data_IF_173644477587
#
_entry.id   IF_173644477587
#
_cell.length_a   1.000
_cell.length_b   1.000
_cell.length_c   1.000
_cell.angle_alpha   90.00
_cell.angle_beta   90.00
_cell.angle_gamma   90.00
#
_symmetry.space_group_name_H-M   'P 1'
#
loop_
_entity.id
_entity.type
_entity.pdbx_description
1 polymer ?
#
# COMPACT_ATOMS: atom_id res chain seq x y z
N UNK A 1 50.48 27.00 12.39
CA UNK A 1 49.51 28.69 12.33
C UNK A 1 50.02 28.91 11.04
N UNK A 2 49.36 29.05 9.82
CA UNK A 2 49.58 30.03 8.58
C UNK A 2 49.72 31.85 8.85
N UNK A 3 50.74 32.20 8.24
CA UNK A 3 51.04 33.34 7.87
C UNK A 3 49.78 34.25 7.91
N UNK A 4 49.30 35.45 8.13
CA UNK A 4 48.48 36.20 7.89
C UNK A 4 48.95 37.62 6.74
N UNK A 5 48.46 38.29 5.23
CA UNK A 5 48.69 39.14 5.19
C UNK A 5 49.32 40.18 6.25
N UNK A 6 48.69 40.41 6.96
CA UNK A 6 49.15 41.55 8.29
C UNK A 6 50.11 41.07 9.17
N UNK A 7 50.99 39.91 8.92
CA UNK A 7 51.87 39.46 9.75
C UNK A 7 53.24 39.58 9.02
N UNK A 8 52.67 39.47 7.38
CA UNK A 8 53.89 40.32 6.68
C UNK A 8 54.22 41.98 6.42
N UNK A 9 52.76 41.77 6.47
CA UNK A 9 52.83 43.68 6.34
C UNK A 9 53.87 44.26 7.90
N UNK A 10 53.55 43.82 9.07
CA UNK A 10 53.83 43.59 10.32
C UNK A 10 55.28 43.48 10.74
N UNK A 11 55.75 42.87 9.55
CA UNK A 11 57.48 41.74 9.70
C UNK A 11 58.40 42.89 10.07
N UNK A 12 59.37 42.92 11.38
CA UNK A 12 60.35 43.75 11.27
C UNK A 12 61.47 42.87 11.13
N UNK A 13 62.28 43.31 10.50
CA UNK A 13 63.81 42.52 10.48
C UNK A 13 65.20 43.01 11.08
N UNK A 14 65.85 42.54 11.79
CA UNK A 14 67.11 43.20 12.58
C UNK A 14 68.05 43.68 11.61
N UNK A 15 68.68 44.51 11.83
CA UNK A 15 69.68 45.58 10.93
C UNK A 15 70.79 44.87 11.13
N UNK A 16 71.84 43.93 10.09
CA UNK A 16 73.30 43.69 10.12
C UNK A 16 73.73 44.80 9.67
N UNK A 17 75.00 45.02 10.02
CA UNK A 17 75.61 45.87 9.64
C UNK A 17 76.77 45.73 8.59
N UNK A 18 76.79 44.36 8.07
CA UNK A 18 77.82 43.91 7.24
C UNK A 18 77.18 42.70 6.10
N UNK A 19 77.21 43.03 5.26
CA UNK A 19 76.51 41.38 4.13
C UNK A 19 75.24 41.58 4.43
N UNK A 20 74.71 42.58 5.20
CA UNK A 20 72.87 42.50 4.73
C UNK A 20 72.38 42.79 3.48
N UNK A 21 70.81 42.10 3.18
CA UNK A 21 70.04 42.74 2.44
C UNK A 21 70.03 44.08 2.39
N UNK A 22 69.62 44.57 1.09
CA UNK A 22 68.80 46.35 0.99
C UNK A 22 67.94 46.30 1.69
N UNK A 23 67.33 47.23 2.54
CA UNK A 23 66.31 47.22 3.39
C UNK A 23 64.98 47.99 2.17
N UNK A 24 65.41 49.06 0.64
CA UNK A 24 64.32 49.23 0.36
C UNK A 24 64.22 47.90 -0.78
N UNK A 25 64.70 47.54 -1.36
CA UNK A 25 64.55 46.22 -1.99
C UNK A 25 63.77 44.98 -1.39
N UNK A 26 63.72 44.70 -0.01
CA UNK A 26 63.56 43.83 0.79
C UNK A 26 62.06 44.39 1.05
N UNK A 27 61.98 45.65 1.46
CA UNK A 27 60.68 46.41 2.07
C UNK A 27 59.80 46.02 0.26
N UNK A 28 60.13 46.60 -0.66
CA UNK A 28 59.46 46.43 -2.37
C UNK A 28 59.12 45.58 -2.30
N UNK A 29 60.00 44.12 -1.87
CA UNK A 29 59.44 42.73 -2.35
C UNK A 29 57.72 41.95 -1.25
N UNK A 30 58.10 42.79 0.09
CA UNK A 30 57.41 42.30 0.89
C UNK A 30 56.16 42.88 0.78
N UNK A 31 55.96 44.40 -0.20
CA UNK A 31 54.85 44.99 -0.68
C UNK A 31 54.04 43.99 -1.57
N UNK A 32 54.89 43.60 -2.31
CA UNK A 32 54.33 42.90 -3.54
C UNK A 32 53.84 41.42 -3.35
N UNK A 33 54.63 40.57 -2.20
CA UNK A 33 54.13 39.55 -1.50
C UNK A 33 53.13 39.55 -0.36
N UNK A 34 52.87 41.00 -0.32
CA UNK A 34 51.60 41.22 0.91
C UNK A 34 50.59 41.44 -0.22
N UNK A 35 50.51 41.79 -1.25
CA UNK A 35 48.97 42.09 -1.87
C UNK A 35 48.87 40.82 -2.82
N UNK A 36 49.96 39.81 -3.00
CA UNK A 36 49.27 38.86 -3.85
C UNK A 36 49.30 37.65 -2.86
N UNK A 37 49.60 37.52 -1.65
CA UNK A 37 48.95 36.79 -0.66
C UNK A 37 47.51 37.22 -0.03
N UNK A 38 47.28 38.24 -0.39
CA UNK A 38 46.38 38.74 0.01
C UNK A 38 45.29 38.47 -0.41
N UNK A 39 45.24 38.70 -1.89
CA UNK A 39 44.66 37.90 -2.86
C UNK A 39 44.41 36.48 -2.92
N UNK A 40 45.36 35.75 -2.86
CA UNK A 40 45.81 34.11 -2.42
C UNK A 40 44.65 33.71 -1.10
N UNK A 41 44.72 34.59 -0.43
CA UNK A 41 44.29 34.30 1.22
C UNK A 41 43.03 34.63 1.13
N UNK A 42 42.79 35.61 0.63
CA UNK A 42 41.01 35.98 0.16
C UNK A 42 40.45 34.91 -0.37
N UNK A 43 41.27 34.72 -1.61
CA UNK A 43 40.20 33.26 -2.97
C UNK A 43 40.27 32.05 -1.83
N UNK A 44 41.45 31.84 -0.76
CA UNK A 44 41.51 30.66 -0.62
C UNK A 44 40.16 30.56 0.70
N UNK A 45 39.92 31.66 1.36
CA UNK A 45 38.85 31.59 2.17
C UNK A 45 37.42 31.50 1.78
N UNK A 46 37.39 31.77 0.31
CA UNK A 46 36.22 32.29 -0.10
C UNK A 46 35.91 30.59 -0.37
N UNK A 47 36.84 30.48 -1.31
CA UNK A 47 36.96 28.74 -2.13
C UNK A 47 36.25 27.78 -0.43
N UNK A 48 36.98 28.17 0.54
CA UNK A 48 36.76 26.86 1.62
C UNK A 48 35.20 27.20 2.49
N UNK A 49 34.87 28.30 2.15
CA UNK A 49 33.49 28.89 2.46
C UNK A 49 32.16 28.42 1.68
N UNK A 50 32.57 28.42 0.53
CA UNK A 50 32.32 27.56 -0.74
C UNK A 50 31.98 25.86 -0.50
N UNK A 51 33.69 25.51 -0.47
CA UNK A 51 33.03 24.17 -0.12
C UNK A 51 32.31 23.52 1.04
N UNK A 52 32.27 24.16 2.13
CA UNK A 52 31.59 24.12 3.27
C UNK A 52 30.21 24.04 2.90
N UNK A 53 30.24 24.73 2.20
CA UNK A 53 27.79 25.11 1.86
C UNK A 53 28.05 24.63 0.99
N UNK A 54 28.66 23.64 -0.56
CA UNK A 54 28.34 22.48 -0.77
C UNK A 54 28.01 21.24 -0.31
N UNK A 55 28.99 21.42 0.79
CA UNK A 55 29.54 20.04 1.60
C UNK A 55 27.94 19.98 2.24
N UNK A 56 27.51 21.01 2.78
CA UNK A 56 26.43 21.05 3.74
C UNK A 56 25.11 20.66 2.67
N UNK A 57 24.92 20.91 1.69
CA UNK A 57 24.19 20.89 0.84
C UNK A 57 23.78 19.61 0.68
N UNK A 58 24.84 18.98 -0.20
CA UNK A 58 25.19 17.07 -0.67
C UNK A 58 24.81 16.39 0.71
N UNK A 59 25.00 16.74 1.86
CA UNK A 59 24.12 16.01 3.07
C UNK A 59 23.20 16.47 3.12
N UNK A 60 22.39 17.28 2.59
CA UNK A 60 20.75 17.75 2.80
C UNK A 60 20.15 16.56 1.95
N UNK A 61 21.06 16.67 0.40
CA UNK A 61 20.00 16.18 -0.42
C UNK A 61 20.12 14.42 -0.53
N UNK A 62 21.56 13.79 0.19
CA UNK A 62 21.62 12.92 0.29
C UNK A 62 20.82 12.20 1.56
N UNK A 63 20.35 13.46 2.54
CA UNK A 63 19.18 12.94 3.45
C UNK A 63 17.55 12.77 2.83
N UNK A 64 17.71 13.60 2.09
CA UNK A 64 16.06 13.98 1.36
C UNK A 64 16.02 12.71 0.18
N UNK A 65 17.31 12.22 -0.15
CA UNK A 65 17.15 11.01 -1.28
C UNK A 65 16.85 9.48 -0.51
N UNK A 66 17.44 9.53 0.47
CA UNK A 66 17.36 8.29 1.58
C UNK A 66 15.83 8.08 2.04
N UNK A 67 15.18 9.39 2.19
CA UNK A 67 14.51 9.48 2.74
C UNK A 67 12.82 9.24 1.69
N UNK A 68 13.11 9.69 0.90
CA UNK A 68 12.52 9.50 -0.47
C UNK A 68 12.38 8.21 -1.48
N UNK A 69 13.27 7.47 -0.75
CA UNK A 69 14.08 6.18 -1.59
C UNK A 69 12.93 5.05 -0.18
N UNK A 70 13.25 5.25 1.25
CA UNK A 70 12.42 4.53 2.36
C UNK A 70 10.39 4.95 1.78
N UNK A 71 10.47 6.18 1.30
CA UNK A 71 9.14 6.47 1.38
C UNK A 71 8.32 5.21 0.19
N UNK A 72 9.00 5.14 -0.97
CA UNK A 72 8.81 4.59 -2.57
C UNK A 72 8.64 3.06 -2.34
N UNK A 73 9.66 2.77 -1.15
CA UNK A 73 9.48 1.35 -0.81
C UNK A 73 8.56 0.74 0.20
N UNK A 74 8.11 1.96 1.09
CA UNK A 74 6.58 1.63 2.03
C UNK A 74 5.75 1.66 1.21
N UNK A 75 5.35 2.66 -0.28
CA UNK A 75 4.34 2.31 -0.46
C UNK A 75 4.50 1.88 -1.93
N UNK A 76 5.36 1.25 -2.33
CA UNK A 76 5.49 -0.23 -2.72
C UNK A 76 4.50 -1.59 -1.93
N UNK A 77 5.52 -1.53 -0.37
CA UNK A 77 4.83 -2.39 0.07
C UNK A 77 3.34 -2.43 0.27
N UNK A 78 2.86 -1.01 0.96
CA UNK A 78 1.80 -0.74 1.68
C UNK A 78 0.84 -1.30 0.19
N UNK A 79 0.66 -0.89 -1.50
CA UNK A 79 0.36 -1.22 -2.25
C UNK A 79 0.08 -2.51 -2.70
N UNK A 80 1.18 -3.18 -2.26
CA UNK A 80 1.24 -4.56 -2.95
C UNK A 80 0.07 -5.69 -1.42
N UNK A 81 0.57 -4.73 0.06
CA UNK A 81 -0.58 -5.57 1.06
C UNK A 81 -2.04 -5.52 0.68
N UNK A 82 -2.40 -4.17 -0.06
CA UNK A 82 -4.10 -3.87 -0.22
C UNK A 82 -4.09 -4.45 -1.16
N UNK A 83 -3.36 -4.73 -2.45
CA UNK A 83 -3.71 -5.77 -3.43
C UNK A 83 -3.97 -6.71 -2.97
N UNK A 84 -2.95 -7.28 -1.97
CA UNK A 84 -3.20 -9.38 -1.72
C UNK A 84 -4.25 -8.94 -0.38
N UNK A 85 -4.91 -8.18 0.31
CA UNK A 85 -6.10 -8.80 0.94
C UNK A 85 -7.64 -8.16 -0.03
N UNK A 86 -7.22 -7.57 -1.13
CA UNK A 86 -8.35 -7.33 -1.85
C UNK A 86 -8.61 -8.34 -2.44
N UNK A 87 -7.35 -9.54 -2.77
CA UNK A 87 -7.55 -10.52 -3.19
C UNK A 87 -8.00 -11.43 -2.59
N UNK A 88 -7.85 -12.12 -1.24
CA UNK A 88 -8.13 -12.63 -0.42
C UNK A 88 -9.63 -12.41 -0.10
N UNK A 89 -10.05 -11.09 -0.13
CA UNK A 89 -11.48 -10.66 0.40
C UNK A 89 -12.44 -11.29 -1.15
N UNK A 90 -11.59 -10.49 -2.27
CA UNK A 90 -12.66 -11.20 -3.51
C UNK A 90 -12.75 -13.03 -3.56
N UNK A 91 -11.67 -13.47 -3.13
CA UNK A 91 -11.80 -15.08 -3.10
C UNK A 91 -12.97 -15.37 -2.27
N UNK A 92 -12.84 -14.79 -0.94
CA UNK A 92 -13.63 -15.47 0.17
C UNK A 92 -14.76 -15.23 -0.13
N UNK A 93 -15.35 -13.59 -0.83
CA UNK A 93 -16.54 -13.81 -1.19
C UNK A 93 -17.28 -14.46 -2.38
N UNK A 94 -16.06 -14.79 -3.30
CA UNK A 94 -16.62 -15.80 -4.31
C UNK A 94 -17.04 -17.25 -3.89
N UNK A 95 -16.26 -17.36 -2.48
CA UNK A 95 -16.33 -18.36 -1.82
C UNK A 95 -17.09 -19.01 -1.32
N UNK A 96 -17.60 -17.92 -0.17
CA UNK A 96 -19.27 -17.82 0.42
C UNK A 96 -20.34 -17.99 -0.32
N UNK A 97 -20.44 -17.49 -1.81
CA UNK A 97 -21.17 -17.17 -2.36
C UNK A 97 -21.78 -18.20 -3.14
N UNK A 98 -20.71 -19.08 -3.30
CA UNK A 98 -20.58 -20.92 -3.89
C UNK A 98 -21.20 -21.72 -2.72
N UNK A 99 -21.21 -21.31 -2.00
CA UNK A 99 -21.33 -22.30 -0.49
C UNK A 99 -23.02 -21.83 -0.20
N UNK A 100 -23.53 -20.68 -0.16
CA UNK A 100 -24.66 -20.78 -0.05
C UNK A 100 -25.14 -20.74 -0.96
N UNK A 101 -24.88 -20.65 -2.57
CA UNK A 101 -26.13 -21.11 -3.37
C UNK A 101 -25.93 -22.63 -3.56
N UNK A 102 -25.09 -23.10 -3.28
CA UNK A 102 -25.07 -25.03 -3.19
C UNK A 102 -25.92 -25.01 -2.02
N UNK A 103 -26.02 -24.68 -0.67
CA UNK A 103 -26.81 -24.87 0.56
C UNK A 103 -28.48 -24.56 0.08
N UNK A 104 -28.29 -23.42 -0.71
CA UNK A 104 -29.73 -23.07 -1.31
C UNK A 104 -30.48 -24.56 -1.99
N UNK A 105 -29.62 -24.32 -2.98
CA UNK A 105 -30.18 -25.77 -4.21
C UNK A 105 -30.25 -27.17 -3.12
N UNK A 106 -29.63 -27.28 -2.34
CA UNK A 106 -29.28 -28.41 -1.50
C UNK A 106 -30.70 -28.57 -0.54
N UNK A 107 -31.23 -27.62 -0.12
CA UNK A 107 -32.34 -27.07 1.03
C UNK A 107 -33.45 -27.10 -0.08
N UNK A 108 -33.35 -26.61 -1.39
CA UNK A 108 -34.88 -26.72 -2.79
C UNK A 108 -35.42 -28.06 -2.53
N UNK A 109 -34.20 -28.74 -3.15
CA UNK A 109 -33.93 -30.48 -3.36
C UNK A 109 -35.00 -30.97 -1.96
N UNK A 110 -34.49 -30.77 -1.00
CA UNK A 110 -35.17 -31.72 -0.28
C UNK A 110 -36.59 -30.92 -0.31
N UNK A 111 -36.97 -29.79 0.43
CA UNK A 111 -37.85 -29.04 -0.16
C UNK A 111 -39.16 -30.03 -0.70
N UNK A 112 -38.29 -30.11 -2.52
CA UNK A 112 -38.87 -30.74 -4.07
C UNK A 112 -38.91 -32.14 -3.30
N UNK A 113 -38.59 -33.08 -3.18
CA UNK A 113 -39.24 -34.31 -2.31
C UNK A 113 -40.27 -34.54 -1.38
N UNK A 114 -39.76 -33.55 -0.69
CA UNK A 114 -41.01 -33.53 0.47
C UNK A 114 -42.34 -33.25 0.27
N UNK A 115 -42.44 -32.25 -1.08
CA UNK A 115 -43.91 -31.26 -1.52
C UNK A 115 -43.79 -32.82 -2.55
N UNK A 116 -43.68 -33.61 -3.58
CA UNK A 116 -43.35 -34.89 -4.09
C UNK A 116 -43.96 -35.39 -3.33
N UNK A 117 -43.58 -35.78 -1.95
CA UNK A 117 -44.52 -37.16 -1.57
C UNK A 117 -45.58 -36.75 -0.87
N UNK A 118 -45.63 -35.83 -0.38
CA UNK A 118 -47.18 -34.94 -0.02
C UNK A 118 -48.34 -35.00 -0.98
N UNK A 119 -47.59 -34.25 -2.69
CA UNK A 119 -48.45 -34.94 -3.58
C UNK A 119 -49.15 -35.86 -3.75
N UNK A 120 -48.03 -37.21 -3.15
CA UNK A 120 -48.33 -38.17 -3.73
C UNK A 120 -49.17 -39.31 -2.73
N UNK A 121 -49.62 -38.59 -1.46
CA UNK A 121 -50.42 -39.08 -0.45
C UNK A 121 -51.61 -38.19 -0.83
N UNK A 122 -51.71 -37.09 -1.04
CA UNK A 122 -53.01 -36.45 -1.57
C UNK A 122 -53.62 -37.17 -2.49
N UNK A 123 -53.04 -37.49 -3.29
CA UNK A 123 -53.32 -38.61 -4.72
C UNK A 123 -54.12 -39.44 -4.17
N UNK A 124 -53.06 -40.31 -3.51
CA UNK A 124 -53.76 -41.84 -2.94
C UNK A 124 -55.26 -41.38 -2.28
N UNK A 125 -54.90 -40.35 -1.01
CA UNK A 125 -56.47 -40.08 -0.27
C UNK A 125 -57.49 -39.73 -1.18
N UNK A 126 -57.52 -38.70 -2.04
CA UNK A 126 -58.46 -38.36 -3.27
C UNK A 126 -58.93 -40.29 -4.01
N UNK A 127 -57.83 -40.94 -4.39
CA UNK A 127 -58.77 -41.68 -5.06
C UNK A 127 -59.29 -42.78 -4.41
N UNK A 128 -58.93 -42.92 -2.70
CA UNK A 128 -59.54 -43.89 -1.58
C UNK A 128 -60.86 -43.30 -1.46
N UNK A 129 -60.90 -41.54 -1.76
CA UNK A 129 -62.35 -41.03 -1.31
C UNK A 129 -63.18 -41.55 -2.83
N UNK A 130 -62.52 -41.45 -3.78
CA UNK A 130 -63.08 -41.48 -4.77
C UNK A 130 -63.94 -43.07 -4.72
N UNK A 131 -63.49 -43.98 -4.93
CA UNK A 131 -63.98 -45.44 -4.43
C UNK A 131 -65.22 -45.46 -3.24
N UNK A 132 -64.54 -45.02 -2.34
CA UNK A 132 -65.81 -44.81 -1.15
C UNK A 132 -67.09 -44.40 -1.53
N UNK A 133 -66.57 -43.39 -2.37
CA UNK A 133 -68.21 -42.42 -3.27
C UNK A 133 -69.15 -43.40 -3.84
N UNK A 134 -68.34 -43.95 -4.62
CA UNK A 134 -68.96 -44.91 -5.95
C UNK A 134 -69.63 -45.69 -5.10
N UNK A 135 -68.64 -46.71 -3.88
CA UNK A 135 -69.28 -47.67 -3.40
C UNK A 135 -70.53 -47.18 -2.38
N UNK A 136 -70.81 -46.00 -2.21
CA UNK A 136 -71.66 -45.54 -1.38
C UNK A 136 -73.20 -45.52 -2.61
N UNK A 137 -72.73 -44.79 -3.08
CA UNK A 137 -73.59 -44.34 -4.56
C UNK A 137 -74.08 -45.87 -4.73
N UNK A 138 -73.39 -46.85 -5.30
CA UNK A 138 -73.87 -48.11 -5.93
C UNK A 138 -74.85 -48.87 -5.09
N UNK A 139 -74.40 -48.81 -3.47
CA UNK A 139 -75.23 -49.06 -2.49
C UNK A 139 -76.68 -48.45 -2.01
N UNK A 140 -76.71 -47.57 -2.49
CA UNK A 140 -77.57 -46.66 -2.43
C UNK A 140 -78.83 -46.72 -4.02
N UNK A 141 -78.07 -46.60 -4.55
CA UNK A 141 -78.54 -47.87 -5.96
C UNK A 141 -79.82 -49.27 -5.61
N UNK A 142 -78.67 -49.77 -5.17
CA UNK A 142 -79.53 -51.46 -5.05
C UNK A 142 -80.63 -51.37 -3.96
N UNK A 143 -80.52 -50.08 -2.92
CA UNK A 143 -81.51 -50.19 -2.18
C UNK A 143 -82.71 -49.72 -2.50
N UNK A 144 -82.76 -48.46 -3.57
CA UNK A 144 -83.94 -48.22 -4.29
C UNK A 144 -84.53 -49.57 -5.04
N UNK A 145 -83.75 -50.29 -5.86
CA UNK A 145 -83.97 -51.23 -6.72
C UNK A 145 -85.11 -52.47 -5.86
N UNK A 146 -84.35 -51.91 -4.66
CA UNK A 146 -84.91 -53.33 -3.65
C UNK A 146 -86.54 -52.79 -3.30
N UNK A 147 -86.55 -51.76 -3.02
CA UNK A 147 -88.19 -50.91 -2.49
C UNK A 147 -88.94 -50.95 -3.77
N UNK A 148 -88.15 -50.86 -4.84
CA UNK A 148 -89.57 -50.66 -6.44
C UNK A 148 -89.74 -51.93 -6.99
N UNK A 149 -89.22 -53.15 -6.22
CA UNK A 149 -89.36 -55.01 -6.38
C UNK A 149 -90.65 -55.28 -5.40
N UNK A 150 -91.10 -54.36 -4.29
CA UNK A 150 -91.69 -54.84 -3.66
C UNK A 150 -92.98 -54.50 -3.80
N UNK A 151 -93.07 -53.20 -4.66
CA UNK A 151 -94.63 -53.12 -5.56
C UNK A 151 -94.77 -53.94 -6.36
#
# INVERSE_FOLDING_TARGET
MMLTPLDIENKKFSKQMMNGYSVEEVDDFLDELTADYEKAYKESNESRAKIEQLTKDMEHYKNIESTLQSTLIMAQSTAEEVKKVARQQAEQIVNDAKGNAQKTVDDLEQEIVIKRKELEDVKKQFDIYKAKMEALLISQLELLKDINKDD
#
